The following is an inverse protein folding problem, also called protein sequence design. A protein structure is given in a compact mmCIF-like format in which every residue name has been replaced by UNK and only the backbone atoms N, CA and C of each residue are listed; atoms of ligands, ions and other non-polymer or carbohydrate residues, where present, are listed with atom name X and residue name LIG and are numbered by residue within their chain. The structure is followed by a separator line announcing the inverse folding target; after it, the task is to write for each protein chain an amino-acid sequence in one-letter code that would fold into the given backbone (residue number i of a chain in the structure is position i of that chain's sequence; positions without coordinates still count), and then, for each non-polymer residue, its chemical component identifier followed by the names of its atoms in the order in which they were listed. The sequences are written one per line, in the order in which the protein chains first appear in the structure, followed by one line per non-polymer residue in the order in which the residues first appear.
data_IF_611364844909
#
_entry.id   IF_611364844909
#
_cell.length_a   1.000
_cell.length_b   1.000
_cell.length_c   1.000
_cell.angle_alpha   90.00
_cell.angle_beta   90.00
_cell.angle_gamma   90.00
#
_symmetry.space_group_name_H-M   'P 1'
#
loop_
_entity.id
_entity.type
_entity.pdbx_description
1 polymer ?
#
# COMPACT_ATOMS: atom_id res chain seq x y z
N UNK A 1 12.68 -20.27 -9.00
CA UNK A 1 11.36 -19.52 -8.91
C UNK A 1 11.36 -18.89 -9.58
N UNK A 2 10.76 -18.55 -10.65
CA UNK A 2 10.85 -17.66 -11.88
C UNK A 2 9.34 -16.34 -11.37
N UNK A 3 10.03 -15.28 -11.18
CA UNK A 3 8.76 -13.89 -10.60
C UNK A 3 9.30 -13.37 -11.79
N UNK A 4 7.60 -13.80 -12.27
CA UNK A 4 7.58 -12.83 -13.67
C UNK A 4 7.58 -11.38 -14.04
N UNK A 5 8.90 -11.31 -14.94
CA UNK A 5 8.63 -9.56 -15.35
C UNK A 5 7.38 -8.83 -14.98
N UNK A 6 6.23 -9.19 -15.38
CA UNK A 6 4.96 -8.23 -15.24
C UNK A 6 4.69 -7.76 -13.54
N UNK A 7 5.38 -8.92 -12.28
CA UNK A 7 5.26 -8.31 -11.44
C UNK A 7 6.21 -7.53 -10.51
N UNK A 8 7.45 -7.35 -11.29
CA UNK A 8 8.69 -6.57 -10.73
C UNK A 8 8.05 -5.04 -11.18
N UNK A 9 7.20 -4.69 -12.87
CA UNK A 9 6.64 -3.77 -12.88
C UNK A 9 5.74 -3.04 -11.91
N UNK A 10 4.69 -3.64 -11.52
CA UNK A 10 3.69 -3.73 -10.57
C UNK A 10 4.48 -3.43 -9.23
N UNK A 11 5.59 -3.71 -8.82
CA UNK A 11 5.97 -3.55 -7.43
C UNK A 11 6.59 -2.11 -7.32
N UNK A 12 7.44 -2.01 -8.60
CA UNK A 12 8.13 -0.01 -9.06
C UNK A 12 6.85 0.54 -8.61
N UNK A 13 5.67 0.70 -9.38
CA UNK A 13 4.47 1.57 -9.11
C UNK A 13 3.90 1.66 -7.94
N UNK A 14 3.65 0.32 -6.90
CA UNK A 14 3.42 0.55 -6.05
C UNK A 14 4.20 1.08 -4.91
N UNK A 15 5.64 0.82 -4.82
CA UNK A 15 6.23 1.41 -4.35
C UNK A 15 6.68 3.06 -4.17
N UNK A 16 7.00 3.71 -5.73
CA UNK A 16 6.81 5.13 -6.46
C UNK A 16 5.74 6.13 -5.63
N UNK A 17 4.46 4.84 -6.12
CA UNK A 17 3.26 5.99 -4.93
C UNK A 17 3.13 5.78 -4.05
N UNK A 18 3.64 4.74 -2.88
CA UNK A 18 3.44 5.15 -1.72
C UNK A 18 4.09 5.88 -0.96
N UNK A 19 5.54 5.72 -1.55
CA UNK A 19 6.81 6.85 -1.43
C UNK A 19 6.45 8.52 -1.90
N UNK A 20 5.34 8.47 -2.72
CA UNK A 20 5.32 9.22 -2.92
C UNK A 20 4.12 10.80 -1.54
N UNK A 21 3.30 9.21 -1.48
CA UNK A 21 2.67 9.63 -0.55
C UNK A 21 2.94 10.23 0.58
N UNK A 22 4.08 9.46 1.02
CA UNK A 22 4.91 9.28 2.22
C UNK A 22 5.09 11.02 2.64
N UNK A 23 6.10 11.18 1.45
CA UNK A 23 6.50 12.57 1.47
C UNK A 23 5.58 13.50 1.52
N UNK A 24 4.36 14.07 1.02
CA UNK A 24 3.45 14.55 1.51
C UNK A 24 2.29 14.57 2.69
N UNK A 25 3.30 13.60 3.46
CA UNK A 25 2.40 13.42 4.91
C UNK A 25 1.29 12.69 4.95
N UNK A 26 0.74 12.06 4.09
CA UNK A 26 -0.30 11.42 3.66
C UNK A 26 -0.39 10.26 4.53
N UNK A 27 0.74 9.74 4.77
CA UNK A 27 1.40 8.03 5.51
C UNK A 27 2.69 8.53 6.29
N UNK A 28 2.68 8.23 7.44
CA UNK A 28 4.21 8.14 7.84
C UNK A 28 4.58 7.01 7.50
N UNK A 29 4.47 5.79 7.29
CA UNK A 29 5.02 4.53 7.30
C UNK A 29 3.88 3.42 6.07
N UNK A 30 4.82 2.26 5.35
CA UNK A 30 4.23 1.42 4.82
C UNK A 30 4.87 0.16 4.75
N UNK A 31 4.36 -1.29 4.63
CA UNK A 31 4.65 -2.26 4.23
C UNK A 31 3.83 -2.84 3.13
N UNK A 32 4.65 -3.21 2.41
CA UNK A 32 4.39 -3.97 1.22
C UNK A 32 4.76 -5.59 1.35
N UNK A 33 3.69 -6.48 1.57
CA UNK A 33 3.85 -8.09 1.42
C UNK A 33 3.45 -8.52 0.08
N UNK A 34 4.30 -9.48 -0.37
CA UNK A 34 3.92 -10.41 -1.57
C UNK A 34 3.26 -11.68 -1.35
N UNK A 35 2.16 -11.98 -1.13
CA UNK A 35 1.59 -13.38 -0.77
C UNK A 35 0.85 -14.27 -2.07
N UNK A 36 1.05 -15.79 -1.79
CA UNK A 36 0.66 -16.10 -3.28
C UNK A 36 0.91 -17.91 -3.38
N UNK A 37 0.29 -18.93 -4.14
CA UNK A 37 0.82 -20.02 -4.18
C UNK A 37 1.16 -20.09 -5.38
N UNK A 38 1.83 -21.10 -6.43
CA UNK A 38 2.30 -21.57 -7.63
C UNK A 38 2.71 -20.55 -8.90
N UNK A 39 3.70 -19.33 -7.68
CA UNK A 39 4.58 -18.28 -8.77
C UNK A 39 3.35 -17.41 -8.70
N UNK A 40 2.40 -16.88 -8.49
CA UNK A 40 1.55 -16.41 -8.69
C UNK A 40 1.31 -15.33 -7.01
N UNK A 41 2.20 -14.68 -7.12
CA UNK A 41 2.25 -13.47 -5.83
C UNK A 41 1.17 -12.38 -6.27
N UNK A 42 0.32 -12.23 -5.09
CA UNK A 42 -0.75 -11.10 -4.70
C UNK A 42 -0.11 -9.59 -4.00
N UNK A 43 -0.10 -8.48 -3.94
CA UNK A 43 0.28 -7.71 -3.64
C UNK A 43 -0.45 -7.59 -2.09
N UNK A 44 -0.05 -7.39 -0.92
CA UNK A 44 -0.86 -6.60 0.22
C UNK A 44 -0.06 -5.35 0.55
N UNK A 45 -0.89 -4.62 0.64
CA UNK A 45 -0.28 -3.45 1.29
C UNK A 45 -0.76 -2.64 2.42
N UNK A 46 -0.16 -2.41 3.62
CA UNK A 46 -0.14 -1.61 4.90
C UNK A 46 0.18 -0.34 4.86
N UNK A 47 -0.77 0.70 5.47
CA UNK A 47 0.10 2.17 5.50
C UNK A 47 -0.53 2.43 6.86
N UNK A 48 0.63 3.41 7.62
CA UNK A 48 0.26 3.52 9.19
C UNK A 48 0.24 5.34 8.44
N UNK A 49 -1.10 5.81 9.26
CA UNK A 49 -1.67 7.43 9.02
C UNK A 49 -0.84 7.82 10.51
N UNK A 50 -0.07 9.42 10.65
CA UNK A 50 -0.28 10.03 11.15
C UNK A 50 -1.42 10.70 12.10
N UNK A 51 -1.10 10.78 13.19
CA UNK A 51 -2.46 10.81 13.91
C UNK A 51 -2.79 12.80 13.92
N UNK A 52 -4.10 13.12 13.82
CA UNK A 52 -4.24 14.23 13.41
C UNK A 52 -4.35 14.32 11.70
N UNK A 53 -4.66 13.70 10.89
CA UNK A 53 -4.64 13.43 9.04
C UNK A 53 -6.11 13.01 8.55
N UNK A 54 -6.32 13.41 7.80
CA UNK A 54 -7.51 12.98 6.99
C UNK A 54 -8.16 11.38 7.79
N UNK A 55 -9.35 11.57 7.27
CA UNK A 55 -10.22 10.31 8.05
C UNK A 55 -9.67 8.83 7.30
N UNK A 56 -9.67 8.14 7.98
CA UNK A 56 -9.43 6.36 7.43
C UNK A 56 -9.64 6.49 5.60
N UNK A 57 -11.30 6.65 5.74
CA UNK A 57 -12.45 6.34 4.50
C UNK A 57 -11.33 7.31 3.48
N UNK A 58 -10.70 8.18 3.46
CA UNK A 58 -10.39 9.41 2.78
C UNK A 58 -9.02 8.41 2.28
N UNK A 59 -8.22 8.43 3.09
CA UNK A 59 -6.70 7.65 2.78
C UNK A 59 -6.62 6.81 2.04
N UNK A 60 -8.17 5.48 2.32
CA UNK A 60 -8.75 4.38 1.92
C UNK A 60 -9.16 4.52 0.72
N UNK A 61 -9.84 5.45 -0.02
CA UNK A 61 -10.22 5.61 -1.42
C UNK A 61 -9.41 6.37 -2.09
N UNK A 62 -8.32 6.89 -1.87
CA UNK A 62 -7.13 7.76 -2.12
C UNK A 62 -6.46 6.92 -2.88
N UNK A 63 -5.99 5.81 -1.72
CA UNK A 63 -4.71 4.77 -2.27
C UNK A 63 -5.37 3.96 -3.35
N UNK A 64 -6.83 3.40 -2.47
CA UNK A 64 -7.55 2.40 -3.73
C UNK A 64 -7.52 2.79 -5.22
N UNK A 65 -8.15 3.91 -5.26
CA UNK A 65 -8.21 4.77 -6.93
C UNK A 65 -7.26 4.55 -7.14
N UNK A 66 -5.42 4.93 -6.37
CA UNK A 66 -4.45 4.74 -7.45
C UNK A 66 -3.78 3.66 -7.54
N UNK A 67 -4.28 2.51 -7.13
CA UNK A 67 -3.08 1.47 -6.91
C UNK A 67 -4.47 0.00 -7.40
N UNK A 68 -5.68 0.55 -8.05
CA UNK A 68 -6.55 -0.20 -8.92
C UNK A 68 -6.06 -0.52 -10.07
N UNK A 69 -6.09 -2.33 -9.91
CA UNK A 69 -5.86 -3.08 -10.85
C UNK A 69 -4.19 -3.82 -10.54
N UNK A 70 -3.72 -2.79 -9.62
CA UNK A 70 -2.39 -3.67 -9.00
C UNK A 70 -2.55 -3.91 -7.38
N UNK A 71 -3.75 -3.34 -6.78
CA UNK A 71 -3.99 -4.21 -5.38
C UNK A 71 -5.47 -4.39 -5.55
N UNK A 72 -6.12 -5.61 -4.94
CA UNK A 72 -7.30 -5.73 -4.58
C UNK A 72 -7.61 -4.41 -2.92
N UNK A 73 -8.96 -3.65 -2.83
CA UNK A 73 -9.28 -3.29 -2.31
C UNK A 73 -8.68 -3.39 -0.83
N UNK A 74 -9.66 -4.91 -0.75
CA UNK A 74 -9.48 -5.65 0.50
C UNK A 74 -7.84 -6.09 0.80
N UNK A 75 -7.14 -5.96 0.52
CA UNK A 75 -5.74 -6.15 0.60
C UNK A 75 -4.99 -4.45 0.72
N UNK A 76 -5.73 -3.36 0.84
CA UNK A 76 -5.20 -2.51 1.68
C UNK A 76 -5.93 -2.26 2.81
N UNK A 77 -4.87 -2.38 3.88
CA UNK A 77 -4.59 -2.06 4.90
C UNK A 77 -4.30 -0.67 5.67
N UNK A 78 -5.26 -0.31 6.04
CA UNK A 78 -5.16 0.95 6.58
C UNK A 78 -4.88 1.47 8.67
N UNK A 79 -3.53 1.60 9.12
CA UNK A 79 -3.53 1.73 10.70
C UNK A 79 -3.54 2.80 11.19
N UNK A 80 -4.47 3.54 12.25
CA UNK A 80 -4.28 4.64 12.27
C UNK A 80 -2.71 4.43 13.42
N UNK A 81 -1.68 5.44 13.33
CA UNK A 81 -0.87 5.06 14.46
C UNK A 81 -0.90 5.86 15.77
N UNK A 82 -1.50 5.20 16.86
CA UNK A 82 -1.92 5.54 18.04
C UNK A 82 -0.80 5.76 18.58
N UNK A 83 0.05 7.02 18.74
CA UNK A 83 1.47 6.98 19.19
C UNK A 83 1.93 6.26 20.13
N UNK A 84 2.29 5.47 20.94
CA UNK A 84 2.86 5.40 22.18
C UNK A 84 2.99 6.35 22.87
N UNK A 85 1.67 6.47 23.93
CA UNK A 85 1.78 7.58 25.10
C UNK A 85 3.15 7.19 26.23
#
# INVERSE_FOLDING_TARGET
MFVREHQLHGHDEIVRFLEAIKRRGLISEYLVSWNGRDGRLTPKVTVWRPDGTLPVHRVRGAIARKLFGLIPAERINIIADQGQA
#
